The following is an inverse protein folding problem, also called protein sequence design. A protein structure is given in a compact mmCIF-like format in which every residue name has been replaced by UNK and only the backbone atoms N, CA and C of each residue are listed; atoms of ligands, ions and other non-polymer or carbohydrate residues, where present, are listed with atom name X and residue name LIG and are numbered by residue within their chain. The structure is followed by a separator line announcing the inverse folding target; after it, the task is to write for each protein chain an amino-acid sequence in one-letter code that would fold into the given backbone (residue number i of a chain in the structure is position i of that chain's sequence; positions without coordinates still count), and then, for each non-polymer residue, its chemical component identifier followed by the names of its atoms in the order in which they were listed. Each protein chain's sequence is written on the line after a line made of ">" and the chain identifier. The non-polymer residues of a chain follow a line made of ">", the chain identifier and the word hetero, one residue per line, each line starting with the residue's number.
data_IF_646379019618
#
_entry.id   IF_646379019618
#
_cell.length_a   1.000
_cell.length_b   1.000
_cell.length_c   1.000
_cell.angle_alpha   90.00
_cell.angle_beta   90.00
_cell.angle_gamma   90.00
#
_symmetry.space_group_name_H-M   'P 1'
#
loop_
_entity.id
_entity.type
_entity.pdbx_description
1 polymer ?
#
# COMPACT_ATOMS: atom_id res chain seq x y z
N UNK A 1 7.79 8.49 2.94
CA UNK A 1 7.63 7.12 2.26
C UNK A 1 6.56 6.35 2.15
N UNK A 2 6.73 5.16 1.68
CA UNK A 2 5.46 4.46 1.14
C UNK A 2 6.14 2.93 0.71
N UNK A 3 5.70 2.00 1.64
CA UNK A 3 6.34 0.88 1.73
C UNK A 3 4.99 -0.26 1.60
N UNK A 4 5.13 -1.31 1.58
CA UNK A 4 4.35 -3.04 1.32
C UNK A 4 5.01 -3.08 3.24
N UNK A 5 3.97 -3.33 3.58
CA UNK A 5 4.02 -4.01 4.81
C UNK A 5 2.68 -4.87 5.45
N UNK A 6 2.31 -5.51 6.36
CA UNK A 6 1.59 -6.47 7.34
C UNK A 6 1.82 -6.52 8.54
N UNK A 7 0.37 -6.41 9.22
CA UNK A 7 0.67 -6.42 10.92
C UNK A 7 -0.38 -7.31 11.38
N UNK A 8 -0.27 -7.62 12.78
CA UNK A 8 -1.55 -8.54 13.27
C UNK A 8 -2.79 -8.51 13.12
N UNK A 9 -3.24 -7.04 13.47
CA UNK A 9 -4.64 -6.54 13.25
C UNK A 9 -4.94 -6.12 12.31
N UNK A 10 -4.35 -6.36 10.99
CA UNK A 10 -4.79 -6.07 9.15
C UNK A 10 -3.68 -7.12 8.71
N UNK A 11 -4.46 -8.23 8.67
CA UNK A 11 -3.84 -9.46 7.86
C UNK A 11 -4.14 -9.61 6.21
N UNK A 12 -3.05 -9.47 5.22
CA UNK A 12 -2.72 -9.49 4.14
C UNK A 12 -1.70 -8.04 3.86
N UNK A 13 -1.68 -7.73 2.77
CA UNK A 13 -0.05 -6.92 2.75
C UNK A 13 -0.80 -5.55 1.89
N UNK A 14 -0.74 -4.57 2.55
CA UNK A 14 -0.81 -3.01 2.64
C UNK A 14 -0.01 -2.17 2.27
N UNK A 15 -0.47 -1.15 2.11
CA UNK A 15 0.63 0.06 1.87
C UNK A 15 0.90 1.19 3.14
N UNK A 16 1.76 1.03 3.81
CA UNK A 16 1.75 1.79 5.00
C UNK A 16 2.37 3.21 4.29
N UNK A 17 2.34 4.21 5.04
CA UNK A 17 3.08 5.76 4.90
C UNK A 17 3.21 6.15 6.44
N UNK A 18 4.78 6.65 6.21
CA UNK A 18 5.44 7.81 7.28
C UNK A 18 6.06 8.91 6.35
N UNK A 19 6.08 9.91 7.26
CA UNK A 19 6.81 11.14 6.70
C UNK A 19 7.75 11.69 7.84
N UNK A 20 8.88 12.58 7.03
CA UNK A 20 9.91 13.25 8.32
C UNK A 20 10.22 14.45 6.96
N UNK A 21 10.47 15.41 7.73
CA UNK A 21 11.23 16.27 7.21
C UNK A 21 12.60 16.36 6.68
N UNK A 22 13.04 15.00 6.98
CA UNK A 22 14.38 14.43 7.09
C UNK A 22 14.69 12.77 6.41
N UNK A 23 15.63 13.13 5.03
CA UNK A 23 15.87 12.02 4.33
C UNK A 23 16.38 10.54 5.56
N UNK A 24 17.08 11.34 7.06
CA UNK A 24 17.36 10.19 7.74
C UNK A 24 16.16 9.99 8.43
N UNK A 25 15.13 10.67 9.04
CA UNK A 25 13.94 10.59 9.49
C UNK A 25 14.63 11.50 10.88
N UNK A 26 13.64 10.86 12.54
CA UNK A 26 12.80 10.06 12.01
C UNK A 26 11.57 10.17 11.31
N UNK A 27 10.74 8.98 10.50
CA UNK A 27 9.92 9.05 9.48
C UNK A 27 8.72 8.62 10.73
N UNK A 28 7.60 9.04 10.94
CA UNK A 28 6.04 8.97 11.15
C UNK A 28 4.73 9.24 10.68
N UNK A 29 4.11 8.35 11.30
CA UNK A 29 2.54 9.13 10.54
C UNK A 29 2.02 10.12 10.62
N UNK A 30 1.72 10.59 9.56
CA UNK A 30 1.04 12.36 8.76
C UNK A 30 -0.12 12.75 10.28
N UNK A 31 0.78 13.55 10.84
CA UNK A 31 0.02 14.67 11.88
C UNK A 31 -0.12 13.81 13.06
N UNK A 32 0.69 12.94 13.16
CA UNK A 32 0.48 11.90 14.40
C UNK A 32 1.55 11.34 14.88
N UNK A 33 2.20 10.90 16.39
CA UNK A 33 3.01 10.40 17.03
C UNK A 33 3.15 9.05 17.04
N UNK A 34 2.71 8.31 15.82
CA UNK A 34 2.78 6.98 15.67
C UNK A 34 3.86 6.57 14.43
N UNK A 35 4.52 5.59 14.48
CA UNK A 35 5.17 5.01 13.74
C UNK A 35 5.23 5.02 12.26
N UNK A 36 3.86 4.72 11.65
CA UNK A 36 2.95 4.56 10.40
C UNK A 36 1.39 4.73 10.28
N UNK A 37 1.14 4.54 9.43
CA UNK A 37 -0.31 4.82 9.14
C UNK A 37 -0.63 3.74 7.88
N UNK A 38 -1.22 3.06 7.72
CA UNK A 38 -1.71 2.50 6.57
C UNK A 38 -3.01 3.54 6.02
N UNK A 39 -2.15 3.06 4.43
CA UNK A 39 -2.92 4.28 3.58
C UNK A 39 -3.92 3.63 2.09
N UNK A 40 -3.28 2.63 1.93
CA UNK A 40 -4.11 1.65 1.31
C UNK A 40 -3.91 0.25 1.69
N UNK A 41 -5.35 -0.05 1.21
CA UNK A 41 -5.71 -1.69 1.60
C UNK A 41 -6.22 -2.53 0.82
N UNK A 42 -5.74 -4.09 0.87
CA UNK A 42 -6.70 -4.40 -0.11
C UNK A 42 -7.98 -4.60 -0.43
N UNK A 43 -8.72 -4.77 -1.61
CA UNK A 43 -10.36 -4.81 -2.05
C UNK A 43 -11.12 -6.19 -1.17
N UNK A 44 -11.99 -5.49 -0.11
CA UNK A 44 -12.39 -6.89 0.05
C UNK A 44 -13.66 -7.87 -0.74
N UNK A 45 -13.74 -6.43 -1.93
CA UNK A 45 -14.70 -7.67 -2.70
C UNK A 45 -13.78 -9.28 -3.51
N UNK A 46 -14.84 -9.75 -3.46
CA UNK A 46 -14.70 -11.44 -3.81
C UNK A 46 -13.83 -11.64 -4.75
N UNK A 47 -13.85 -11.03 -5.91
CA UNK A 47 -12.99 -11.21 -7.18
C UNK A 47 -12.51 -10.45 -7.33
N UNK A 48 -11.94 -9.14 -6.84
CA UNK A 48 -11.00 -8.32 -7.07
C UNK A 48 -9.51 -8.95 -6.79
N UNK A 49 -8.67 -8.12 -7.85
CA UNK A 49 -7.54 -9.05 -8.25
C UNK A 49 -6.54 -8.53 -7.04
N UNK A 50 -7.10 -7.92 -6.18
CA UNK A 50 -5.77 -7.36 -5.11
C UNK A 50 -6.30 -7.59 -4.05
N UNK A 51 -7.58 -8.82 -3.93
CA UNK A 51 -7.89 -8.75 -2.92
C UNK A 51 -7.38 -9.54 -1.35
N UNK A 52 -5.75 -10.03 -1.63
CA UNK A 52 -5.15 -10.35 -0.61
C UNK A 52 -3.82 -9.30 -0.76
N UNK A 53 -3.71 -8.92 -1.16
CA UNK A 53 -2.39 -8.47 -1.45
C UNK A 53 -2.15 -6.94 -2.22
N UNK A 54 -2.00 -6.06 -1.61
CA UNK A 54 -1.82 -4.35 -2.09
C UNK A 54 -0.40 -4.17 -1.96
N UNK A 55 0.83 -3.91 -3.04
CA UNK A 55 2.14 -3.86 -2.54
C UNK A 55 2.85 -3.49 -3.89
N UNK A 56 4.00 -2.78 -3.65
CA UNK A 56 5.18 -2.38 -4.27
C UNK A 56 4.83 -0.79 -4.57
N UNK A 57 4.46 0.01 -3.76
CA UNK A 57 3.61 1.56 -4.17
C UNK A 57 5.01 2.44 -4.73
N UNK A 58 4.63 2.50 -6.16
CA UNK A 58 5.06 3.80 -6.82
C UNK A 58 3.85 4.85 -6.53
N UNK A 59 4.68 5.91 -6.27
CA UNK A 59 3.06 7.36 -5.89
C UNK A 59 4.55 8.35 -7.00
N UNK A 60 3.64 8.81 -7.46
CA UNK A 60 4.18 10.35 -8.15
C UNK A 60 2.54 11.36 -7.83
N UNK A 61 3.15 12.89 -7.98
CA UNK A 61 2.18 13.96 -7.49
C UNK A 61 1.98 14.37 -8.83
N UNK A 62 0.55 14.72 -9.50
CA UNK A 62 0.78 15.84 -10.47
C UNK A 62 -0.52 16.54 -10.16
N UNK A 63 -0.13 17.52 -10.58
CA UNK A 63 -1.39 18.80 -10.44
C UNK A 63 -1.95 19.09 -8.92
N UNK A 64 -1.59 18.38 -7.66
CA UNK A 64 -2.13 18.37 -6.77
C UNK A 64 -2.87 16.56 -6.32
N UNK A 65 -2.89 16.07 -7.74
CA UNK A 65 -3.61 14.49 -7.33
C UNK A 65 -1.98 13.33 -6.79
N UNK A 66 -2.57 12.36 -6.18
CA UNK A 66 -1.85 11.71 -5.94
C UNK A 66 -1.73 10.56 -7.00
N UNK A 67 -0.72 9.84 -7.50
CA UNK A 67 -1.29 8.60 -8.24
C UNK A 67 -0.52 7.67 -7.68
N UNK A 68 -0.59 6.28 -7.31
CA UNK A 68 0.36 5.05 -7.16
C UNK A 68 -0.57 3.82 -7.34
N UNK A 69 0.36 3.80 -8.36
CA UNK A 69 0.85 2.33 -9.14
C UNK A 69 0.94 1.22 -7.63
N UNK A 70 0.56 0.58 -8.19
CA UNK A 70 1.10 -0.83 -6.95
C UNK A 70 0.56 -2.27 -7.88
N UNK A 71 1.41 -3.48 -7.17
CA UNK A 71 1.20 -4.97 -7.61
C UNK A 71 -0.23 -5.25 -6.55
N UNK A 72 -0.98 -6.23 -7.12
CA UNK A 72 -2.58 -6.69 -6.65
C UNK A 72 -1.84 -8.25 -6.91
N UNK A 73 -2.64 -9.26 -5.91
CA UNK A 73 -2.82 -10.28 -5.75
C UNK A 73 -3.78 -10.87 -5.07
N UNK A 74 -4.39 -11.84 -6.06
CA UNK A 74 -5.90 -12.03 -5.26
C UNK A 74 -5.82 -13.87 -4.42
N UNK A 75 -4.57 -14.25 -4.12
CA UNK A 75 -4.70 -15.47 -3.73
C UNK A 75 -3.22 -15.60 -2.54
N UNK A 76 -4.03 -16.21 -1.36
CA UNK A 76 -2.70 -16.43 -0.39
C UNK A 76 -1.94 -17.53 -0.45
N UNK A 77 -2.22 -18.15 -1.64
CA UNK A 77 -1.34 -19.54 -1.72
C UNK A 77 -0.11 -19.21 -3.34
N UNK A 78 0.90 -19.25 -3.03
CA UNK A 78 2.13 -19.55 -3.31
C UNK A 78 2.61 -20.40 -4.77
N UNK A 79 1.92 -21.46 -4.11
CA UNK A 79 1.87 -22.53 -5.51
C UNK A 79 0.46 -22.29 -6.78
N UNK A 80 0.12 -21.30 -6.26
CA UNK A 80 -1.30 -20.78 -7.30
C UNK A 80 -0.57 -20.19 -8.47
N UNK A 81 -0.90 -20.00 -9.90
CA UNK A 81 -0.71 -19.64 -11.09
C UNK A 81 -1.32 -18.60 -11.27
N UNK A 82 -1.42 -17.60 -9.91
CA UNK A 82 -1.67 -16.23 -10.43
C UNK A 82 -0.72 -15.58 -10.58
N UNK A 83 -0.70 -14.62 -11.31
CA UNK A 83 -0.31 -13.49 -11.91
C UNK A 83 -0.49 -11.90 -11.23
N UNK A 84 0.28 -11.18 -10.94
CA UNK A 84 0.17 -10.10 -9.95
C UNK A 84 0.35 -9.07 -11.57
N UNK A 85 -1.12 -8.31 -11.13
CA UNK A 85 -1.97 -7.36 -11.97
C UNK A 85 -1.66 -5.78 -11.52
N UNK A 86 -1.26 -5.10 -12.21
CA UNK A 86 -1.09 -3.94 -12.11
C UNK A 86 -2.17 -2.15 -11.49
N UNK A 87 -2.24 -2.47 -10.18
CA UNK A 87 -3.47 -1.10 -10.12
C UNK A 87 -3.21 0.00 -10.02
N UNK A 88 -4.14 1.17 -10.18
CA UNK A 88 -4.07 2.63 -9.96
C UNK A 88 -4.58 3.03 -8.48
N UNK A 89 -4.17 3.89 -7.72
CA UNK A 89 -5.32 4.40 -6.95
C UNK A 89 -4.86 5.99 -6.93
N UNK A 90 -6.11 6.80 -6.70
CA UNK A 90 -5.84 8.09 -6.58
C UNK A 90 -6.36 8.97 -5.69
N UNK A 91 -5.58 9.79 -4.81
CA UNK A 91 -5.85 10.86 -3.56
C UNK A 91 -5.77 12.45 -4.41
N UNK A 92 -6.62 13.33 -3.77
CA UNK A 92 -6.68 14.55 -3.99
C UNK A 92 -5.47 14.85 -3.00
#
# INVERSE_FOLDING_TARGET
>A
MWWCGSERTHPGDHIFYAESPSLDGPFRARGGREPYQIVFSPNKEANAFDKVHTCDPSVIRVNGTYYMYYGGWDSVRVDAEGITKIGLATSK
#
